data_IF_770585006840
#
_entry.id   IF_770585006840
#
_cell.length_a   1.000
_cell.length_b   1.000
_cell.length_c   1.000
_cell.angle_alpha   90.00
_cell.angle_beta   90.00
_cell.angle_gamma   90.00
#
_symmetry.space_group_name_H-M   'P 1'
#
loop_
_entity.id
_entity.type
_entity.pdbx_description
1 polymer ?
#
# COMPACT_ATOMS: atom_id res chain seq x y z
N UNK A 1 -22.89 37.54 -7.72
CA UNK A 1 -21.34 37.06 -7.12
C UNK A 1 -20.65 37.52 -8.50
N UNK A 2 -19.60 37.89 -8.83
CA UNK A 2 -18.69 38.04 -9.96
C UNK A 2 -18.26 36.21 -10.55
N UNK A 3 -18.07 36.39 -11.46
CA UNK A 3 -18.03 34.96 -11.91
C UNK A 3 -16.65 34.51 -12.17
N UNK A 4 -15.56 35.55 -12.44
CA UNK A 4 -14.16 35.35 -12.02
C UNK A 4 -13.77 34.62 -10.49
N UNK A 5 -14.80 35.46 -9.39
CA UNK A 5 -14.86 34.99 -8.22
C UNK A 5 -15.25 33.59 -7.66
N UNK A 6 -16.26 33.28 -8.72
CA UNK A 6 -17.03 31.86 -8.80
C UNK A 6 -16.39 30.88 -8.99
N UNK A 7 -15.30 31.16 -10.10
CA UNK A 7 -14.48 29.77 -10.82
C UNK A 7 -13.20 29.76 -9.96
N UNK A 8 -12.66 30.70 -9.26
CA UNK A 8 -11.16 30.73 -8.41
C UNK A 8 -12.24 30.19 -7.47
N UNK A 9 -13.05 30.22 -6.54
CA UNK A 9 -13.66 29.32 -5.23
C UNK A 9 -13.67 27.81 -5.84
N UNK A 10 -14.41 27.67 -7.00
CA UNK A 10 -14.39 26.38 -7.57
C UNK A 10 -12.85 25.57 -7.53
N UNK A 11 -11.92 26.56 -8.54
CA UNK A 11 -10.70 25.60 -8.58
C UNK A 11 -9.77 25.70 -7.11
N UNK A 12 -10.08 26.45 -6.58
CA UNK A 12 -9.62 26.05 -5.19
C UNK A 12 -10.03 24.90 -4.42
N UNK A 13 -11.62 24.88 -4.43
CA UNK A 13 -11.97 23.42 -3.53
C UNK A 13 -11.28 22.44 -4.54
N UNK A 14 -11.07 22.24 -6.10
CA UNK A 14 -10.77 20.96 -6.47
C UNK A 14 -9.01 20.43 -6.19
N UNK A 15 -8.04 22.12 -5.98
CA UNK A 15 -6.95 21.98 -6.04
C UNK A 15 -6.67 21.20 -4.33
N UNK A 16 -8.00 21.38 -3.05
CA UNK A 16 -7.61 20.94 -1.72
C UNK A 16 -8.14 19.79 -2.19
N UNK A 17 -9.35 19.17 -3.01
CA UNK A 17 -9.98 17.61 -2.94
C UNK A 17 -8.57 16.76 -3.66
N UNK A 18 -7.81 17.39 -4.93
CA UNK A 18 -6.97 16.74 -5.14
C UNK A 18 -5.41 16.48 -4.11
N UNK A 19 -5.57 17.34 -3.09
CA UNK A 19 -4.17 17.02 -2.54
C UNK A 19 -4.40 16.49 -0.73
N UNK A 20 -6.37 16.51 -0.46
CA UNK A 20 -6.51 15.26 0.38
C UNK A 20 -6.11 14.18 -0.23
N UNK A 21 -6.74 14.02 -1.42
CA UNK A 21 -6.53 12.48 -1.97
C UNK A 21 -5.11 11.92 -2.53
N UNK A 22 -4.15 13.00 -2.97
CA UNK A 22 -2.68 12.36 -2.69
C UNK A 22 -2.13 12.36 -1.15
N UNK A 23 -2.79 13.03 -0.22
CA UNK A 23 -2.44 12.59 0.80
C UNK A 23 -2.85 11.38 1.37
N UNK A 24 -4.35 10.92 1.04
CA UNK A 24 -4.91 9.91 1.52
C UNK A 24 -4.22 8.18 0.86
N UNK A 25 -3.69 8.29 -0.46
CA UNK A 25 -2.95 7.54 -1.07
C UNK A 25 -1.64 7.32 -0.86
N UNK A 26 -0.73 8.57 -0.16
CA UNK A 26 0.60 8.49 0.86
C UNK A 26 0.03 7.75 2.06
N UNK A 27 -0.62 7.80 2.67
CA UNK A 27 -1.03 6.99 3.58
C UNK A 27 -1.47 5.71 3.76
N UNK A 28 -2.14 5.26 2.63
CA UNK A 28 -2.54 3.59 2.05
C UNK A 28 -1.37 2.99 1.65
N UNK A 29 0.00 4.00 1.23
CA UNK A 29 1.14 3.45 0.86
C UNK A 29 1.60 2.92 1.90
N UNK A 30 1.75 3.82 2.75
CA UNK A 30 2.36 3.93 3.99
C UNK A 30 2.04 2.36 5.32
N UNK A 31 0.34 2.22 4.84
CA UNK A 31 -0.47 1.75 5.44
C UNK A 31 0.17 -0.06 5.05
N UNK A 32 0.25 -0.27 3.92
CA UNK A 32 0.43 -1.53 3.16
C UNK A 32 2.15 -1.55 3.10
N UNK A 33 2.95 -0.87 3.33
CA UNK A 33 4.15 -1.23 3.64
C UNK A 33 4.49 -1.53 5.25
N UNK A 34 3.54 -1.07 6.18
CA UNK A 34 3.82 -1.68 7.37
C UNK A 34 3.30 -2.95 7.22
N UNK A 35 1.86 -3.44 6.87
CA UNK A 35 2.03 -4.48 6.51
C UNK A 35 2.31 -6.08 5.79
N UNK A 36 3.22 -5.59 4.98
CA UNK A 36 4.34 -6.29 4.29
C UNK A 36 5.46 -6.35 5.57
N UNK A 37 6.10 -5.75 6.09
CA UNK A 37 6.83 -5.70 6.98
C UNK A 37 6.45 -6.68 8.56
N UNK A 38 5.04 -6.20 8.32
CA UNK A 38 4.65 -7.05 10.43
C UNK A 38 4.39 -8.62 9.33
N UNK A 39 3.57 -8.56 8.10
CA UNK A 39 3.59 -10.13 7.52
C UNK A 39 4.83 -10.90 8.10
N UNK A 40 5.68 -10.30 6.91
CA UNK A 40 7.26 -10.86 7.09
C UNK A 40 7.35 -11.27 8.32
N UNK A 41 7.45 -10.56 9.21
CA UNK A 41 8.59 -10.67 10.63
C UNK A 41 7.34 -11.76 11.65
N UNK A 42 5.72 -11.67 11.24
CA UNK A 42 5.30 -12.55 11.83
C UNK A 42 4.94 -14.15 11.14
N UNK A 43 5.52 -14.31 9.52
CA UNK A 43 5.82 -15.50 8.71
C UNK A 43 7.30 -16.20 9.29
N UNK A 44 8.01 -15.22 9.18
CA UNK A 44 9.56 -15.82 10.16
C UNK A 44 9.25 -16.34 11.80
N UNK A 45 8.71 -16.01 12.35
CA UNK A 45 8.45 -16.43 13.46
C UNK A 45 7.39 -18.02 13.65
N UNK A 46 6.45 -17.91 12.53
CA UNK A 46 5.97 -19.14 13.10
C UNK A 46 6.85 -20.23 12.09
N UNK A 47 7.38 -19.97 10.75
CA UNK A 47 8.78 -20.89 10.60
C UNK A 47 9.71 -21.19 11.69
N UNK A 48 10.04 -20.43 12.51
CA UNK A 48 10.71 -20.83 13.60
C UNK A 48 10.82 -21.17 14.87
N UNK A 49 9.10 -21.25 15.56
CA UNK A 49 7.80 -22.38 16.03
C UNK A 49 8.01 -23.66 14.97
N UNK A 50 7.62 -23.65 14.14
CA UNK A 50 7.75 -25.03 13.21
C UNK A 50 8.74 -25.95 13.72
N UNK A 51 10.04 -25.36 14.40
CA UNK A 51 10.91 -26.61 14.91
C UNK A 51 10.72 -27.27 16.70
N UNK A 52 9.67 -26.55 16.73
CA UNK A 52 9.13 -26.85 18.44
C UNK A 52 8.07 -27.88 18.10
N UNK A 53 7.57 -28.02 16.99
CA UNK A 53 6.19 -28.63 17.31
C UNK A 53 6.46 -30.26 16.30
N UNK A 54 5.88 -31.45 17.16
CA UNK A 54 6.25 -32.89 16.70
C UNK A 54 5.92 -32.91 15.74
N UNK A 55 6.22 -32.49 14.28
CA UNK A 55 6.23 -32.76 12.98
C UNK A 55 7.27 -33.85 12.43
N UNK A 56 7.10 -34.61 11.34
CA UNK A 56 8.07 -35.02 10.57
C UNK A 56 9.00 -34.01 9.95
N UNK A 57 10.14 -33.76 9.39
CA UNK A 57 10.76 -33.13 8.55
C UNK A 57 9.81 -32.60 7.08
N UNK A 58 9.06 -33.57 6.47
CA UNK A 58 9.36 -34.12 5.22
C UNK A 58 7.61 -32.68 5.82
N UNK A 59 6.84 -32.41 6.48
CA UNK A 59 5.47 -32.13 7.11
C UNK A 59 6.43 -30.95 7.22
N UNK A 60 6.73 -30.37 7.97
CA UNK A 60 7.89 -29.14 8.53
C UNK A 60 7.70 -28.26 7.02
N UNK A 61 8.94 -29.10 6.12
CA UNK A 61 9.35 -28.03 5.26
C UNK A 61 7.90 -28.08 4.17
N UNK A 62 7.03 -28.44 3.92
CA UNK A 62 5.77 -28.39 3.40
C UNK A 62 5.32 -27.43 4.49
N UNK A 63 4.68 -27.26 5.30
CA UNK A 63 4.30 -26.18 6.11
C UNK A 63 4.82 -24.93 5.53
N UNK A 64 6.57 -24.82 6.19
CA UNK A 64 7.49 -23.92 5.57
C UNK A 64 7.32 -23.01 4.37
N UNK A 65 6.98 -23.91 3.26
CA UNK A 65 6.73 -23.56 2.32
C UNK A 65 5.31 -22.80 1.82
N UNK A 66 4.30 -23.77 2.24
CA UNK A 66 2.93 -22.75 2.43
C UNK A 66 3.13 -21.69 2.66
N UNK A 67 3.74 -21.52 4.36
CA UNK A 67 3.95 -20.06 4.80
C UNK A 67 4.75 -18.82 3.51
N UNK A 68 5.60 -19.31 2.98
CA UNK A 68 6.55 -18.99 2.25
C UNK A 68 5.61 -17.91 1.08
N UNK A 69 4.79 -19.12 0.59
CA UNK A 69 4.23 -19.06 -0.42
C UNK A 69 2.93 -17.94 -0.39
N UNK A 70 2.64 -18.12 0.80
CA UNK A 70 1.23 -17.14 1.43
C UNK A 70 2.04 -15.38 1.59
N UNK A 71 3.14 -15.67 2.02
CA UNK A 71 3.90 -14.14 2.24
C UNK A 71 4.08 -13.78 1.03
N UNK A 72 4.63 -14.50 0.05
CA UNK A 72 4.97 -14.02 -1.50
C UNK A 72 3.71 -13.56 -2.04
N UNK A 73 2.40 -14.00 -1.67
CA UNK A 73 1.38 -13.84 -2.90
C UNK A 73 1.10 -12.45 -2.36
N UNK A 74 0.65 -11.94 -0.34
CA UNK A 74 0.30 -10.82 -0.22
C UNK A 74 1.62 -10.04 -0.29
N UNK A 75 2.72 -10.17 -0.59
CA UNK A 75 3.57 -9.37 -0.97
C UNK A 75 3.25 -8.46 -2.11
N UNK A 76 3.39 -9.55 -3.06
CA UNK A 76 3.28 -9.21 -4.69
C UNK A 76 1.91 -8.06 -4.91
N UNK A 77 0.65 -8.38 -4.29
CA UNK A 77 -0.81 -7.72 -4.03
C UNK A 77 -0.51 -6.39 -3.34
N UNK A 78 0.19 -6.21 -2.23
CA UNK A 78 0.63 -4.94 -1.76
C UNK A 78 1.44 -4.39 -2.34
N UNK A 79 2.30 -4.91 -2.94
CA UNK A 79 3.30 -4.55 -3.82
C UNK A 79 2.74 -3.36 -4.83
N UNK A 80 1.98 -4.15 -5.46
CA UNK A 80 1.22 -3.55 -6.76
C UNK A 80 0.14 -3.00 -6.37
N UNK A 81 -0.49 -2.72 -5.27
CA UNK A 81 -1.50 -1.47 -4.61
C UNK A 81 -0.68 -0.45 -4.67
N UNK A 82 0.41 -0.48 -3.66
CA UNK A 82 1.42 0.99 -3.91
C UNK A 82 1.80 1.33 -5.33
N UNK A 83 2.46 0.79 -6.16
CA UNK A 83 2.63 1.01 -7.78
C UNK A 83 1.44 1.74 -8.29
N UNK A 84 0.01 1.14 -7.91
CA UNK A 84 -1.15 1.74 -8.70
C UNK A 84 -1.13 2.77 -8.28
N UNK A 85 -0.98 3.22 -6.96
CA UNK A 85 -1.16 4.41 -6.04
C UNK A 85 0.04 5.32 -6.12
N UNK A 86 1.21 5.14 -6.60
CA UNK A 86 2.21 6.25 -6.56
C UNK A 86 2.02 6.43 -8.44
N UNK A 87 1.49 5.55 -9.19
CA UNK A 87 0.91 6.23 -10.36
C UNK A 87 0.10 7.31 -10.10
N UNK A 88 -1.32 6.79 -9.56
CA UNK A 88 -2.15 7.99 -9.24
C UNK A 88 -1.45 9.55 -8.51
N UNK A 89 -0.48 8.93 -7.51
CA UNK A 89 -0.02 10.34 -7.15
C UNK A 89 0.61 11.53 -8.18
N UNK A 90 1.53 10.75 -8.66
CA UNK A 90 2.05 11.26 -9.83
C UNK A 90 1.26 12.26 -10.94
N UNK A 91 -0.12 11.09 -11.48
CA UNK A 91 -0.77 11.93 -12.46
C UNK A 91 -1.53 13.24 -11.44
N UNK A 92 -1.90 12.78 -10.20
CA UNK A 92 -2.59 14.28 -9.45
C UNK A 92 -1.61 15.61 -9.33
N UNK A 93 -0.32 14.81 -8.56
CA UNK A 93 0.92 16.11 -8.55
C UNK A 93 0.98 16.75 -9.90
N UNK A 94 1.36 16.05 -11.22
CA UNK A 94 1.38 16.99 -12.65
C UNK A 94 0.11 17.32 -12.57
N UNK A 95 -0.99 17.09 -12.36
CA UNK A 95 -2.57 17.78 -12.35
C UNK A 95 -2.38 19.60 -11.38
N UNK A 96 -2.16 18.88 -10.28
CA UNK A 96 -1.84 20.30 -9.50
C UNK A 96 -1.03 21.23 -10.00
N UNK A 97 0.07 20.79 -10.36
CA UNK A 97 1.14 21.77 -11.38
C UNK A 97 0.71 22.99 -12.63
N UNK A 98 -0.15 21.48 -13.34
CA UNK A 98 -0.78 22.57 -14.31
C UNK A 98 -1.90 23.27 -13.76
N UNK A 99 -1.90 23.49 -13.10
CA UNK A 99 -3.55 24.50 -11.92
C UNK A 99 -2.53 25.17 -11.59
N UNK A 100 -1.25 25.57 -10.91
CA UNK A 100 -0.71 26.67 -10.36
C UNK A 100 -0.26 27.82 -11.70
#
# INVERSE_FOLDING_TARGET
MDEARYLQVKKDIFIKQLKDDIDHCKRVNEGNERDIASFTQYTKDQIERLQTYNMTPGEREQEKEILEYRLEKDRIQRTEDIQKNNKLIDFMEKKLQELQ
#
